data_IF_816609310824
#
_entry.id   IF_816609310824
#
_cell.length_a   1.000
_cell.length_b   1.000
_cell.length_c   1.000
_cell.angle_alpha   90.00
_cell.angle_beta   90.00
_cell.angle_gamma   90.00
#
_symmetry.space_group_name_H-M   'P 1'
#
loop_
_entity.id
_entity.type
_entity.pdbx_description
1 polymer ?
#
# COMPACT_ATOMS: atom_id res chain seq x y z
N UNK A 1 -0.74 -10.88 3.55
CA UNK A 1 0.06 -10.35 3.17
C UNK A 1 0.60 -9.26 4.56
N UNK A 2 1.86 -8.99 4.52
CA UNK A 2 2.05 -8.18 5.34
C UNK A 2 2.48 -6.99 5.12
N UNK A 3 1.78 -5.65 5.26
CA UNK A 3 1.72 -4.47 5.19
C UNK A 3 3.05 -3.66 5.92
N UNK A 4 4.60 -3.03 5.49
CA UNK A 4 5.55 -2.14 5.95
C UNK A 4 4.71 -0.77 6.42
N UNK A 5 4.80 -0.05 7.18
CA UNK A 5 4.22 1.11 7.54
C UNK A 5 5.25 1.86 7.15
N UNK A 6 6.04 2.01 6.58
CA UNK A 6 7.40 2.80 6.25
C UNK A 6 7.34 4.25 5.95
N UNK A 7 6.15 5.04 5.76
CA UNK A 7 5.86 5.84 5.48
C UNK A 7 4.84 7.31 6.96
N UNK A 8 4.59 6.53 7.72
CA UNK A 8 4.05 7.07 8.73
C UNK A 8 5.64 7.65 9.38
N UNK A 9 4.76 9.02 9.68
CA UNK A 9 5.43 9.47 11.13
C UNK A 9 5.59 8.68 12.24
N UNK A 10 6.06 9.47 13.48
CA UNK A 10 5.77 8.83 14.63
C UNK A 10 4.65 8.66 15.42
N UNK A 11 3.77 8.37 14.67
CA UNK A 11 2.70 7.63 14.56
C UNK A 11 1.28 8.52 15.41
N UNK A 12 0.09 8.23 15.49
CA UNK A 12 -0.83 8.80 16.09
C UNK A 12 -1.07 7.56 17.29
N UNK A 13 -1.46 7.80 18.58
CA UNK A 13 -1.44 9.40 19.12
C UNK A 13 0.05 10.15 19.77
N UNK A 14 1.30 9.39 19.25
CA UNK A 14 2.35 9.83 20.00
C UNK A 14 3.23 10.49 19.11
N UNK A 15 2.77 11.77 18.16
CA UNK A 15 3.38 12.28 17.54
C UNK A 15 4.58 13.52 18.29
N UNK A 16 3.88 13.85 19.60
CA UNK A 16 5.05 14.67 20.06
C UNK A 16 5.61 13.74 20.96
N UNK A 17 6.02 12.35 20.99
CA UNK A 17 6.89 11.60 21.60
C UNK A 17 8.11 11.28 20.40
N UNK A 18 8.99 11.62 21.04
CA UNK A 18 10.37 11.35 19.87
C UNK A 18 10.73 9.65 20.26
N UNK A 19 10.53 8.96 19.42
CA UNK A 19 10.95 7.58 19.59
C UNK A 19 11.81 6.65 18.72
N UNK A 20 13.40 8.16 18.45
CA UNK A 20 13.99 7.35 17.67
C UNK A 20 14.03 6.70 16.40
N UNK A 21 12.68 6.58 16.34
CA UNK A 21 12.03 5.44 14.65
C UNK A 21 12.46 6.93 13.59
N UNK A 22 12.95 6.22 12.47
CA UNK A 22 12.95 7.04 10.80
C UNK A 22 11.54 7.73 10.77
N UNK A 23 10.55 7.79 11.09
CA UNK A 23 9.32 7.73 10.64
C UNK A 23 9.10 9.14 11.57
N UNK A 24 9.84 9.43 12.51
CA UNK A 24 9.65 10.58 13.27
C UNK A 24 11.10 11.44 13.32
N UNK A 25 11.73 11.19 11.85
CA UNK A 25 12.61 12.43 11.78
C UNK A 25 12.23 12.86 10.27
N UNK A 26 11.49 12.35 9.17
CA UNK A 26 10.75 12.34 8.24
C UNK A 26 9.38 12.52 8.12
N UNK A 27 9.01 13.63 6.92
CA UNK A 27 7.71 13.41 6.80
C UNK A 27 7.41 12.45 5.48
N UNK A 28 6.05 12.41 5.88
CA UNK A 28 5.42 11.47 5.08
C UNK A 28 6.04 11.11 3.52
N UNK A 29 5.42 12.83 3.12
CA UNK A 29 6.32 13.02 1.71
C UNK A 29 7.55 12.60 1.47
N UNK A 30 8.35 12.87 2.32
CA UNK A 30 10.20 13.06 2.12
C UNK A 30 10.90 11.41 1.80
N UNK A 31 9.81 10.88 2.12
CA UNK A 31 10.44 9.22 2.14
C UNK A 31 10.54 8.67 0.79
N UNK A 32 10.24 9.54 -0.09
CA UNK A 32 10.57 8.99 -1.23
C UNK A 32 12.23 9.52 -1.69
N UNK A 33 12.21 10.97 -1.71
CA UNK A 33 13.40 11.71 -2.17
C UNK A 33 14.51 12.27 -1.04
N UNK A 34 14.29 12.18 0.17
CA UNK A 34 15.37 12.27 1.30
C UNK A 34 16.30 10.64 1.17
N UNK A 35 17.26 10.84 0.80
CA UNK A 35 18.63 9.52 0.87
C UNK A 35 18.44 8.71 1.91
N UNK A 36 18.65 10.18 3.30
CA UNK A 36 18.85 9.01 4.48
C UNK A 36 17.61 8.44 4.87
N UNK A 37 16.02 8.86 4.16
CA UNK A 37 14.91 8.43 4.85
C UNK A 37 14.69 7.02 3.94
N UNK A 38 14.89 7.28 3.24
CA UNK A 38 15.14 6.21 1.78
C UNK A 38 16.07 4.85 2.47
N UNK A 39 17.37 5.17 3.01
CA UNK A 39 18.36 4.31 3.53
C UNK A 39 17.82 3.68 4.51
N UNK A 40 17.29 4.80 5.75
CA UNK A 40 16.56 4.27 6.96
C UNK A 40 15.25 3.02 6.51
N UNK A 41 14.31 3.29 5.26
CA UNK A 41 13.21 2.31 5.05
C UNK A 41 14.08 0.98 4.16
N UNK A 42 15.26 0.83 3.53
CA UNK A 42 16.05 -0.20 3.27
C UNK A 42 16.24 -1.14 4.56
N UNK A 43 17.28 -0.74 5.43
CA UNK A 43 17.33 -1.25 6.69
C UNK A 43 15.69 -1.97 7.26
N UNK A 44 15.24 -1.24 7.20
CA UNK A 44 13.53 -1.80 7.68
C UNK A 44 13.37 -2.72 7.05
N UNK A 45 13.21 -2.55 5.66
CA UNK A 45 12.63 -3.91 5.09
C UNK A 45 13.22 -4.98 5.24
N UNK A 46 14.87 -4.93 5.01
CA UNK A 46 15.51 -6.08 5.18
C UNK A 46 15.39 -6.93 6.59
N UNK A 47 15.09 -5.85 7.92
CA UNK A 47 15.02 -6.75 9.41
C UNK A 47 13.34 -7.38 9.26
N UNK A 48 12.36 -6.71 8.52
CA UNK A 48 11.25 -7.30 8.16
C UNK A 48 11.23 -8.65 7.97
N UNK A 49 11.71 -8.59 6.72
CA UNK A 49 11.45 -9.96 6.04
C UNK A 49 12.33 -10.92 6.89
N UNK A 50 13.90 -10.33 7.81
CA UNK A 50 14.42 -11.41 8.03
C UNK A 50 13.74 -11.48 9.61
N UNK A 51 12.54 -11.17 10.37
CA UNK A 51 12.07 -10.94 11.64
C UNK A 51 11.69 -12.44 11.75
N UNK A 52 12.10 -13.40 12.93
CA UNK A 52 11.77 -14.48 13.39
C UNK A 52 10.79 -14.15 14.15
N UNK A 53 9.57 -14.63 13.61
CA UNK A 53 8.17 -14.88 14.35
C UNK A 53 8.80 -15.63 16.18
N UNK A 54 8.55 -15.29 16.73
CA UNK A 54 9.00 -15.75 18.31
C UNK A 54 8.08 -16.70 18.61
N UNK A 55 6.77 -17.30 17.89
CA UNK A 55 6.06 -18.29 18.32
C UNK A 55 6.00 -19.33 17.50
N UNK A 56 6.14 -19.40 16.20
CA UNK A 56 6.52 -20.04 15.16
C UNK A 56 7.98 -20.66 14.93
N UNK A 57 9.03 -19.56 15.23
CA UNK A 57 10.33 -19.53 15.00
C UNK A 57 11.30 -19.68 13.49
N UNK A 58 9.43 -19.06 12.98
CA UNK A 58 10.10 -19.15 10.95
C UNK A 58 10.74 -17.38 11.17
N UNK A 59 11.60 -17.08 9.96
CA UNK A 59 11.38 -15.72 9.17
C UNK A 59 10.27 -15.51 8.68
N UNK A 60 9.81 -13.77 8.55
CA UNK A 60 8.39 -14.28 7.63
C UNK A 60 8.48 -14.46 6.40
N UNK A 61 10.24 -13.92 5.73
CA UNK A 61 10.22 -14.22 4.29
C UNK A 61 10.18 -16.14 3.88
N UNK A 62 10.35 -16.79 5.06
CA UNK A 62 9.92 -18.33 5.20
C UNK A 62 8.86 -19.16 5.42
N UNK A 63 8.17 -17.86 6.42
CA UNK A 63 7.15 -18.09 6.75
C UNK A 63 5.84 -18.70 5.48
N UNK A 64 4.97 -20.12 5.46
CA UNK A 64 4.02 -20.20 4.30
C UNK A 64 2.86 -19.25 4.33
N UNK A 65 2.59 -19.13 5.84
CA UNK A 65 1.34 -18.34 6.30
C UNK A 65 1.50 -16.96 5.38
N UNK A 66 2.38 -16.22 5.52
CA UNK A 66 2.91 -15.33 4.66
C UNK A 66 2.67 -15.23 3.10
N UNK A 67 1.96 -14.85 2.51
CA UNK A 67 2.33 -14.87 1.04
C UNK A 67 2.79 -13.80 0.43
N UNK A 68 2.92 -12.94 0.72
CA UNK A 68 3.45 -11.76 0.28
C UNK A 68 4.12 -10.35 1.01
N UNK A 69 4.38 -9.61 0.48
CA UNK A 69 5.44 -7.70 1.14
C UNK A 69 4.33 -6.91 0.83
N UNK A 70 3.78 -5.96 1.36
CA UNK A 70 3.76 -4.20 0.82
C UNK A 70 4.83 -3.70 1.16
N UNK A 71 5.59 -2.64 0.56
CA UNK A 71 6.49 -1.91 0.58
C UNK A 71 6.02 -1.06 1.92
N UNK A 72 5.07 -0.36 1.04
CA UNK A 72 4.26 1.21 1.66
C UNK A 72 2.66 1.43 1.94
N UNK A 73 2.12 1.28 3.33
CA UNK A 73 0.59 1.94 2.64
C UNK A 73 0.37 3.09 2.77
N UNK A 74 -0.23 3.54 1.65
CA UNK A 74 -0.84 4.92 1.33
C UNK A 74 0.37 6.04 1.24
N UNK A 75 1.53 5.74 0.36
CA UNK A 75 2.14 6.88 0.23
C UNK A 75 1.88 8.06 -0.36
N UNK A 76 2.91 9.09 -0.02
CA UNK A 76 2.41 10.00 -0.02
C UNK A 76 2.57 10.78 -1.82
N UNK A 77 3.61 10.11 -2.23
CA UNK A 77 3.96 9.90 -4.06
C UNK A 77 3.90 11.68 -4.49
N UNK A 78 5.30 11.96 -3.21
CA UNK A 78 6.02 13.27 -4.08
C UNK A 78 6.79 12.60 -4.60
N UNK A 79 7.39 13.75 -5.59
CA UNK A 79 8.42 13.55 -6.30
C UNK A 79 8.43 12.93 -8.24
N UNK A 80 9.32 12.77 -8.76
CA UNK A 80 9.08 12.39 -10.51
C UNK A 80 8.53 11.16 -10.10
N UNK A 81 8.16 10.83 -11.41
CA UNK A 81 8.03 9.21 -11.98
C UNK A 81 9.08 8.66 -11.66
N UNK A 82 10.26 8.85 -12.07
CA UNK A 82 11.45 8.54 -12.27
C UNK A 82 12.19 7.86 -10.33
N UNK A 83 11.97 9.07 -9.68
CA UNK A 83 12.31 9.17 -8.10
C UNK A 83 11.52 8.05 -7.83
N UNK A 84 10.16 7.72 -8.00
CA UNK A 84 9.17 6.80 -7.67
C UNK A 84 9.81 5.13 -8.34
N UNK A 85 10.12 5.09 -9.64
CA UNK A 85 10.35 3.97 -9.91
C UNK A 85 11.99 3.30 -9.36
N UNK A 86 13.18 4.53 -9.70
CA UNK A 86 13.93 4.44 -8.62
C UNK A 86 14.00 3.85 -7.30
N UNK A 87 13.04 4.62 -6.34
CA UNK A 87 12.92 4.15 -4.98
C UNK A 87 12.23 2.84 -4.88
N UNK A 88 11.45 2.43 -5.76
CA UNK A 88 10.75 0.79 -5.63
C UNK A 88 11.57 -0.12 -5.95
N UNK A 89 12.42 0.06 -7.24
CA UNK A 89 13.27 -0.38 -7.81
C UNK A 89 14.75 -0.87 -6.19
N UNK A 90 15.05 0.02 -5.59
CA UNK A 90 15.86 0.13 -4.62
C UNK A 90 15.19 -0.77 -4.09
N UNK A 91 14.41 -0.28 -2.65
CA UNK A 91 13.72 -1.31 -1.97
C UNK A 91 13.27 -2.73 -2.04
N UNK A 92 12.91 -3.36 -3.64
CA UNK A 92 12.94 -4.71 -3.97
C UNK A 92 14.25 -5.13 -4.10
N UNK A 93 15.24 -4.45 -4.66
CA UNK A 93 16.41 -5.05 -4.72
C UNK A 93 16.73 -5.27 -3.09
N UNK A 94 16.80 -4.26 -2.23
CA UNK A 94 17.05 -4.54 -0.29
C UNK A 94 16.43 -5.50 0.03
N UNK A 95 15.09 -6.19 -0.21
CA UNK A 95 14.12 -7.28 -0.11
C UNK A 95 14.90 -8.46 -0.29
N UNK A 96 15.09 -8.75 -1.62
CA UNK A 96 15.66 -9.69 -2.56
C UNK A 96 16.83 -9.97 -1.89
N UNK A 97 17.93 -9.29 -1.39
CA UNK A 97 19.14 -9.44 -1.19
C UNK A 97 19.22 -9.78 0.47
N UNK A 98 18.07 -9.73 1.11
CA UNK A 98 17.66 -10.13 2.04
C UNK A 98 17.27 -11.45 2.37
N UNK A 99 16.86 -11.92 0.98
CA UNK A 99 16.67 -14.10 0.70
C UNK A 99 15.18 -13.52 0.50
N UNK A 100 14.38 -12.68 0.31
CA UNK A 100 12.62 -12.43 0.14
C UNK A 100 12.77 -13.51 -1.37
N UNK A 101 12.04 -14.20 -1.18
CA UNK A 101 11.07 -14.96 -2.54
C UNK A 101 9.94 -14.91 -2.62
N UNK A 102 9.18 -14.01 -2.10
CA UNK A 102 7.90 -13.78 -2.02
C UNK A 102 7.62 -12.44 -2.29
N UNK A 103 6.07 -12.72 -3.39
CA UNK A 103 5.82 -11.58 -4.45
C UNK A 103 5.84 -10.61 -3.21
N UNK A 104 6.16 -9.05 -3.99
CA UNK A 104 6.24 -7.53 -3.28
C UNK A 104 5.28 -6.82 -3.88
N UNK A 105 4.30 -6.43 -3.56
CA UNK A 105 3.19 -5.40 -3.66
C UNK A 105 3.83 -3.95 -2.82
N UNK A 106 2.85 -2.98 -3.76
CA UNK A 106 3.33 -1.67 -4.12
C UNK A 106 2.20 -0.84 -4.15
N UNK A 107 1.66 -0.36 -2.97
CA UNK A 107 0.48 0.71 -2.92
C UNK A 107 -0.28 2.07 -3.82
N UNK A 108 -0.51 1.79 -4.79
CA UNK A 108 -0.93 2.71 -5.69
C UNK A 108 -1.50 3.95 -5.09
N UNK A 109 -2.00 3.87 -3.80
CA UNK A 109 -2.91 4.82 -3.11
C UNK A 109 -4.07 5.42 -4.03
N UNK A 110 -4.36 6.89 -4.05
CA UNK A 110 -5.23 7.59 -4.97
C UNK A 110 -4.61 8.42 -5.75
N UNK A 111 -3.09 8.40 -5.65
CA UNK A 111 -2.38 9.38 -6.78
C UNK A 111 -2.03 8.38 -8.23
N UNK A 112 -2.75 7.99 -9.05
CA UNK A 112 -2.88 7.79 -10.33
C UNK A 112 -1.52 7.84 -11.22
N UNK A 113 -1.45 8.86 -11.23
CA UNK A 113 -0.07 10.17 -12.01
C UNK A 113 1.02 8.99 -11.90
N UNK A 114 1.32 8.84 -11.06
CA UNK A 114 2.96 8.03 -10.71
C UNK A 114 2.34 6.45 -11.01
N UNK A 115 1.08 6.03 -11.30
CA UNK A 115 1.05 4.57 -10.89
C UNK A 115 1.97 3.65 -12.20
N UNK A 116 2.16 4.47 -13.24
CA UNK A 116 2.90 3.68 -14.30
C UNK A 116 4.71 3.80 -13.61
N UNK A 117 4.68 4.51 -13.02
CA UNK A 117 6.15 4.26 -12.49
C UNK A 117 6.56 2.61 -11.60
N UNK A 118 5.13 2.26 -11.43
CA UNK A 118 5.11 0.94 -10.39
C UNK A 118 4.91 0.41 -11.30
N UNK A 119 4.10 0.33 -12.48
CA UNK A 119 4.18 -0.62 -13.34
C UNK A 119 5.59 -1.23 -14.62
N UNK A 120 6.18 -0.15 -14.41
CA UNK A 120 7.41 -0.35 -15.38
C UNK A 120 8.71 -0.79 -14.22
N UNK A 121 8.36 -1.03 -12.75
CA UNK A 121 9.43 -1.86 -12.30
C UNK A 121 8.88 -3.01 -12.39
N UNK A 122 9.73 -3.98 -11.63
CA UNK A 122 9.83 -5.45 -11.40
C UNK A 122 8.54 -5.86 -9.80
N UNK A 123 8.22 -5.04 -9.49
CA UNK A 123 6.91 -5.33 -8.31
C UNK A 123 5.89 -6.29 -8.88
N UNK A 124 5.64 -7.33 -8.06
CA UNK A 124 4.94 -8.45 -9.00
C UNK A 124 3.06 -7.93 -8.71
N UNK A 125 2.79 -6.74 -7.13
CA UNK A 125 1.54 -6.57 -7.81
C UNK A 125 1.59 -5.01 -6.77
N UNK A 126 -0.23 -4.83 -7.14
CA UNK A 126 -0.40 -3.37 -6.80
C UNK A 126 -1.52 -3.92 -5.80
N UNK A 127 -1.28 -2.96 -4.46
CA UNK A 127 -2.61 -2.78 -3.40
C UNK A 127 -3.60 -1.49 -4.16
N UNK A 128 -4.62 -1.17 -3.26
CA UNK A 128 -5.65 -0.46 -3.37
C UNK A 128 -6.46 -0.05 -2.65
N UNK A 129 -7.26 0.64 -1.73
CA UNK A 129 -7.50 1.35 -0.91
C UNK A 129 -9.30 2.02 -1.20
N UNK A 130 -10.09 1.98 -0.81
CA UNK A 130 -11.22 2.83 -1.28
C UNK A 130 -12.20 2.77 0.18
N UNK A 131 -12.91 4.51 0.21
CA UNK A 131 -13.72 4.27 1.13
C UNK A 131 -14.60 5.45 0.50
N UNK A 132 -15.58 4.95 -0.32
CA UNK A 132 -17.12 5.77 -1.09
C UNK A 132 -17.66 6.71 -0.20
N UNK A 133 -17.71 7.88 -0.24
CA UNK A 133 -18.02 8.71 0.26
C UNK A 133 -17.04 9.62 1.49
N UNK A 134 -15.62 9.31 1.38
CA UNK A 134 -15.30 9.28 2.81
C UNK A 134 -14.85 8.54 3.77
N UNK A 135 -14.02 8.30 5.02
CA UNK A 135 -13.51 7.51 5.52
C UNK A 135 -14.23 8.22 6.97
N UNK A 136 -14.25 8.80 7.31
CA UNK A 136 -14.81 9.45 8.81
C UNK A 136 -15.40 11.00 9.00
N UNK A 137 -16.59 11.11 8.25
CA UNK A 137 -16.95 12.84 8.27
C UNK A 137 -17.95 12.49 9.64
N UNK A 138 -18.17 11.80 10.17
CA UNK A 138 -18.58 11.96 12.09
C UNK A 138 -20.00 12.12 11.88
N UNK A 139 -20.91 12.07 10.53
CA UNK A 139 -21.67 11.86 10.08
C UNK A 139 -22.37 10.78 8.84
N UNK A 140 -23.55 10.13 9.69
CA UNK A 140 -24.28 8.91 8.88
C UNK A 140 -24.96 9.97 7.60
N UNK A 141 -24.37 9.09 6.37
CA UNK A 141 -24.53 9.74 5.04
C UNK A 141 -25.96 8.66 4.87
N UNK A 142 -27.25 9.24 4.35
CA UNK A 142 -28.36 8.38 4.01
C UNK A 142 -28.46 8.82 2.47
N UNK A 143 -29.23 7.71 1.86
CA UNK A 143 -29.59 7.65 0.64
C UNK A 143 -29.16 5.91 -0.41
N UNK A 144 -29.41 5.93 -1.43
CA UNK A 144 -28.90 5.14 -2.01
C UNK A 144 -27.54 5.19 -2.96
N UNK A 145 -26.78 4.55 -2.21
CA UNK A 145 -25.03 5.01 -2.91
C UNK A 145 -25.22 3.49 -4.01
N UNK A 146 -25.72 2.70 -4.50
CA UNK A 146 -25.77 1.59 -5.03
C UNK A 146 -25.07 1.80 -6.43
N UNK A 147 -25.88 3.68 -7.47
CA UNK A 147 -25.37 3.86 -8.43
C UNK A 147 -23.78 4.52 -8.40
N UNK A 148 -23.64 5.23 -7.37
CA UNK A 148 -22.19 5.37 -7.18
C UNK A 148 -21.19 4.06 -6.98
N UNK A 149 -21.16 3.78 -6.17
CA UNK A 149 -20.08 2.28 -5.89
C UNK A 149 -20.08 1.39 -7.48
N UNK A 150 -21.31 1.04 -8.21
CA UNK A 150 -21.32 0.25 -9.38
C UNK A 150 -20.75 1.39 -10.72
N UNK A 151 -20.77 2.85 -10.66
CA UNK A 151 -20.20 3.23 -11.51
C UNK A 151 -18.66 3.74 -11.33
N UNK A 152 -18.61 3.52 -10.34
CA UNK A 152 -16.99 4.30 -9.67
C UNK A 152 -15.87 3.55 -10.74
N UNK A 153 -14.70 4.25 -11.74
CA UNK A 153 -14.15 3.78 -12.24
C UNK A 153 -13.05 4.04 -11.04
N UNK A 154 -12.46 2.83 -11.00
CA UNK A 154 -10.85 2.31 -10.09
C UNK A 154 -10.05 3.36 -11.28
N UNK A 155 -9.39 4.42 -10.88
CA UNK A 155 -8.46 4.64 -11.35
C UNK A 155 -7.34 3.99 -11.87
N UNK A 156 -7.21 4.22 -13.52
CA UNK A 156 -6.13 3.50 -13.65
C UNK A 156 -6.53 2.48 -14.06
N UNK A 157 -7.48 1.36 -13.67
CA UNK A 157 -7.36 0.34 -13.58
C UNK A 157 -8.18 -0.04 -15.19
N UNK A 158 -7.49 -0.76 -16.13
CA UNK A 158 -7.45 -1.13 -17.63
C UNK A 158 -7.25 0.00 -18.31
N UNK A 159 -6.89 1.26 -17.68
CA UNK A 159 -6.30 2.40 -18.50
C UNK A 159 -4.68 2.19 -18.92
N UNK A 160 -4.02 1.39 -18.24
CA UNK A 160 -2.59 1.25 -18.02
C UNK A 160 -2.42 -0.77 -18.49
N UNK A 161 -1.88 -0.57 -19.99
CA UNK A 161 -2.01 -2.10 -20.34
C UNK A 161 -0.90 -2.72 -19.01
N UNK A 162 0.10 -2.18 -18.49
CA UNK A 162 1.35 -3.10 -17.63
C UNK A 162 0.00 -3.31 -16.45
N UNK A 163 -0.27 -2.68 -15.97
CA UNK A 163 -1.60 -2.95 -14.87
C UNK A 163 -2.17 -4.20 -14.84
N UNK A 164 -2.34 -4.89 -16.10
CA UNK A 164 -2.81 -5.93 -16.28
C UNK A 164 -2.23 -7.20 -16.12
N UNK A 165 -1.01 -7.01 -16.30
CA UNK A 165 -0.10 -7.53 -15.85
C UNK A 165 0.36 -7.54 -14.51
N UNK A 166 0.25 -6.93 -13.42
CA UNK A 166 0.78 -7.26 -11.77
C UNK A 166 -0.76 -8.18 -11.35
N UNK A 167 -0.44 -8.74 -10.12
CA UNK A 167 -1.64 -8.70 -8.89
C UNK A 167 -2.00 -7.77 -8.63
N UNK A 168 -3.20 -7.65 -8.25
CA UNK A 168 -3.86 -6.60 -8.16
C UNK A 168 -5.02 -7.19 -6.93
N UNK A 169 -4.71 -6.57 -5.53
CA UNK A 169 -5.32 -6.95 -4.58
C UNK A 169 -6.12 -5.63 -3.42
N UNK A 170 -7.09 -6.26 -3.20
CA UNK A 170 -7.99 -4.98 -1.87
C UNK A 170 -7.88 -5.38 -0.66
N UNK A 171 -7.27 -5.29 0.65
CA UNK A 171 -7.31 -5.47 1.70
C UNK A 171 -7.87 -4.38 2.83
N UNK A 172 -8.16 -3.21 1.94
CA UNK A 172 -8.33 -1.82 2.95
C UNK A 172 -9.59 -1.75 2.16
N UNK A 173 -11.11 -1.63 2.39
CA UNK A 173 -12.17 -0.82 2.45
C UNK A 173 -13.27 -0.89 2.89
N UNK A 174 -13.79 0.48 3.67
CA UNK A 174 -14.90 0.31 4.12
C UNK A 174 -16.11 1.58 4.02
N UNK A 175 -17.44 1.56 4.00
CA UNK A 175 -18.19 2.43 3.93
C UNK A 175 -18.83 2.52 5.08
N UNK A 176 -17.49 3.35 5.62
CA UNK A 176 -17.46 3.74 7.09
C UNK A 176 -18.24 5.05 7.16
N UNK A 177 -19.05 5.82 6.75
CA UNK A 177 -19.95 6.88 7.07
C UNK A 177 -21.22 6.33 6.55
N UNK A 178 -21.41 5.33 5.42
CA UNK A 178 -22.83 4.76 5.25
C UNK A 178 -23.72 4.26 5.81
N UNK A 179 -22.24 3.13 6.68
CA UNK A 179 -23.54 2.26 7.54
C UNK A 179 -24.02 0.95 6.87
N UNK A 180 -24.50 1.02 5.61
CA UNK A 180 -25.47 -0.20 4.89
C UNK A 180 -24.38 -1.21 4.83
N UNK A 181 -25.00 -2.47 5.12
CA UNK A 181 -24.16 -3.90 4.86
C UNK A 181 -24.24 -4.07 3.18
N UNK A 182 -25.63 -3.83 2.53
CA UNK A 182 -25.17 -3.70 0.86
C UNK A 182 -24.20 -3.82 0.61
N UNK A 183 -23.69 -2.16 1.13
CA UNK A 183 -22.40 -1.41 0.32
C UNK A 183 -20.91 -2.86 0.23
N UNK A 184 -20.75 -3.56 1.19
CA UNK A 184 -19.55 -4.24 0.78
C UNK A 184 -19.95 -5.20 -0.18
N UNK A 185 -20.76 -6.09 -0.50
CA UNK A 185 -20.74 -7.17 -1.64
C UNK A 185 -20.71 -5.83 -3.07
N UNK A 186 -21.44 -4.70 -2.81
CA UNK A 186 -21.49 -3.84 -4.07
C UNK A 186 -20.02 -3.35 -4.19
N UNK A 187 -19.34 -2.80 -3.23
CA UNK A 187 -17.66 -2.62 -3.44
C UNK A 187 -16.92 -3.66 -4.02
N UNK A 188 -17.31 -4.96 -3.38
CA UNK A 188 -16.81 -6.27 -4.23
C UNK A 188 -16.97 -6.41 -5.37
N UNK A 189 -17.52 -6.36 -5.87
CA UNK A 189 -18.50 -6.33 -7.46
C UNK A 189 -17.45 -5.28 -8.16
N UNK A 190 -17.31 -4.19 -8.06
CA UNK A 190 -16.85 -2.73 -8.55
C UNK A 190 -15.22 -3.50 -8.67
N UNK A 191 -14.65 -3.83 -7.23
CA UNK A 191 -13.38 -4.25 -7.68
C UNK A 191 -13.42 -5.70 -7.89
N UNK A 192 -13.98 -6.79 -8.75
CA UNK A 192 -13.93 -7.51 -8.97
C UNK A 192 -13.59 -7.47 -10.59
N UNK A 193 -14.66 -6.22 -11.17
CA UNK A 193 -14.65 -5.97 -12.39
C UNK A 193 -13.63 -4.97 -13.30
N UNK A 194 -13.06 -4.50 -11.86
CA UNK A 194 -11.45 -3.76 -12.10
C UNK A 194 -10.70 -4.72 -12.26
N UNK A 195 -10.57 -5.99 -11.72
CA UNK A 195 -9.77 -7.44 -11.66
C UNK A 195 -8.92 -7.08 -10.58
N UNK A 196 -9.76 -7.11 -9.17
CA UNK A 196 -8.70 -6.82 -8.09
C UNK A 196 -9.51 -7.99 -7.24
N UNK A 197 -8.76 -8.96 -6.34
CA UNK A 197 -9.17 -9.96 -5.32
C UNK A 197 -8.96 -9.29 -4.47
#
# INVERSE_FOLDING_TARGET
>A
VITAQTNFGNGYPERNIQTGGFSYKYDKCDMHSNPEAISAQETYLRDLVKHTNPYTGLAYKDDPSIVGFEINNEPCHSGTKEEVKAYINRMLKSMSKAGNRKPVFYNVSHNGYVAEAYYETTVQGTTYQWYPIGLVSRQTQQGNFLPYVDRYDIPFAGKVKEFNKKARMIYEFDPADIMYSYMYPAMVRTFRTAGFQ
#
